data_IF_219313009156
#
_entry.id   IF_219313009156
#
_cell.length_a   1.000
_cell.length_b   1.000
_cell.length_c   1.000
_cell.angle_alpha   90.00
_cell.angle_beta   90.00
_cell.angle_gamma   90.00
#
_symmetry.space_group_name_H-M   'P 1'
#
loop_
_entity.id
_entity.type
_entity.pdbx_description
1 polymer ?
#
# COMPACT_ATOMS: atom_id res chain seq x y z
N UNK A 1 51.83 -24.79 -70.50
CA UNK A 1 52.96 -23.84 -70.86
C UNK A 1 53.48 -22.95 -69.13
N UNK A 2 54.91 -23.04 -68.96
CA UNK A 2 55.25 -22.71 -68.05
C UNK A 2 54.88 -23.80 -66.65
N UNK A 3 55.68 -24.63 -66.02
CA UNK A 3 57.43 -24.77 -65.40
C UNK A 3 56.84 -24.89 -64.13
N UNK A 4 57.67 -25.46 -63.40
CA UNK A 4 57.77 -26.36 -61.86
C UNK A 4 58.61 -25.41 -61.00
N UNK A 5 57.82 -25.50 -59.68
CA UNK A 5 58.72 -26.10 -58.91
C UNK A 5 58.01 -26.62 -57.69
N UNK A 6 58.56 -27.55 -56.61
CA UNK A 6 58.55 -28.52 -55.80
C UNK A 6 59.51 -27.67 -54.61
N UNK A 7 58.84 -27.25 -53.93
CA UNK A 7 59.69 -27.09 -52.53
C UNK A 7 59.06 -27.48 -51.06
N UNK A 8 59.55 -28.53 -50.73
CA UNK A 8 59.17 -29.28 -49.07
C UNK A 8 60.17 -28.15 -48.27
N UNK A 9 59.48 -28.26 -47.26
CA UNK A 9 59.93 -27.56 -45.64
C UNK A 9 59.09 -27.68 -44.75
N UNK A 10 58.95 -29.20 -43.83
CA UNK A 10 58.66 -29.21 -42.71
C UNK A 10 59.00 -27.92 -41.63
N UNK A 11 58.00 -28.11 -40.81
CA UNK A 11 58.62 -26.60 -39.89
C UNK A 11 56.40 -26.20 -39.32
N UNK A 12 56.73 -26.93 -38.24
CA UNK A 12 56.19 -25.90 -36.89
C UNK A 12 54.33 -26.01 -37.01
N UNK A 13 53.82 -27.35 -37.21
CA UNK A 13 53.16 -27.39 -35.72
C UNK A 13 53.20 -26.93 -34.64
N UNK A 14 52.63 -25.50 -34.28
CA UNK A 14 52.52 -24.76 -33.02
C UNK A 14 51.98 -22.94 -33.18
N UNK A 15 50.77 -23.19 -32.74
CA UNK A 15 49.99 -21.52 -32.75
C UNK A 15 48.46 -22.11 -32.22
N UNK A 16 48.49 -23.28 -31.66
CA UNK A 16 46.75 -23.50 -31.14
C UNK A 16 47.29 -23.10 -29.26
N UNK A 17 48.11 -22.91 -28.97
CA UNK A 17 47.85 -22.16 -27.24
C UNK A 17 48.49 -20.78 -27.18
N UNK A 18 47.77 -19.89 -26.77
CA UNK A 18 47.84 -18.25 -26.16
C UNK A 18 46.96 -17.56 -26.59
N UNK A 19 46.07 -17.75 -26.28
CA UNK A 19 44.71 -16.78 -26.17
C UNK A 19 44.04 -16.87 -24.97
N UNK A 20 44.76 -17.62 -23.79
CA UNK A 20 43.83 -17.41 -22.58
C UNK A 20 44.34 -16.18 -21.53
N UNK A 21 43.90 -15.20 -22.41
CA UNK A 21 44.15 -13.74 -21.45
C UNK A 21 43.34 -13.95 -20.65
N UNK A 22 43.74 -14.48 -19.37
CA UNK A 22 42.89 -13.97 -18.22
C UNK A 22 42.30 -12.63 -18.01
N UNK A 23 41.46 -12.29 -18.49
CA UNK A 23 40.56 -11.59 -17.67
C UNK A 23 40.14 -11.97 -16.55
N UNK A 24 41.58 -11.57 -15.57
CA UNK A 24 41.12 -11.28 -14.03
C UNK A 24 40.62 -9.50 -14.09
N UNK A 25 39.74 -9.51 -13.76
CA UNK A 25 38.57 -8.52 -13.81
C UNK A 25 39.12 -8.37 -12.09
N UNK A 26 39.63 -7.01 -12.42
CA UNK A 26 40.07 -6.86 -10.60
C UNK A 26 39.32 -6.38 -9.86
N UNK A 27 38.80 -7.27 -8.84
CA UNK A 27 37.52 -7.28 -8.24
C UNK A 27 37.89 -5.71 -7.85
N UNK A 28 37.07 -4.48 -7.91
CA UNK A 28 37.10 -3.69 -7.60
C UNK A 28 36.22 -3.83 -5.62
N UNK A 29 37.05 -4.02 -5.04
CA UNK A 29 37.12 -3.45 -3.54
C UNK A 29 35.71 -2.07 -3.53
N UNK A 30 34.61 -3.24 -2.35
CA UNK A 30 33.61 -2.04 -2.40
C UNK A 30 33.89 -1.02 -1.69
N UNK A 31 33.70 1.08 -1.92
CA UNK A 31 33.75 2.18 -1.25
C UNK A 31 33.15 2.01 -0.69
N UNK A 32 34.04 1.58 0.81
CA UNK A 32 33.07 1.40 2.13
C UNK A 32 33.43 0.57 3.03
N UNK A 33 33.00 1.09 4.31
CA UNK A 33 33.67 -0.41 5.47
C UNK A 33 32.89 -0.94 5.11
N UNK A 34 33.21 -2.60 4.99
CA UNK A 34 32.51 -3.92 4.80
C UNK A 34 32.32 -4.14 6.43
N UNK A 35 31.26 -5.20 6.51
CA UNK A 35 30.85 -5.43 8.01
C UNK A 35 30.79 -6.81 7.86
N UNK A 36 30.44 -7.18 6.40
CA UNK A 36 30.78 -8.70 5.91
C UNK A 36 30.33 -9.19 4.73
N UNK A 37 30.74 -10.51 4.38
CA UNK A 37 30.99 -11.32 2.66
C UNK A 37 30.61 -11.99 3.01
N UNK A 38 29.87 -12.45 1.91
CA UNK A 38 29.21 -13.97 1.37
C UNK A 38 29.70 -14.13 -0.09
N UNK A 39 30.97 -14.58 -0.79
CA UNK A 39 31.20 -14.56 -1.85
C UNK A 39 31.52 -13.13 -2.56
N UNK A 40 31.73 -12.82 -3.48
CA UNK A 40 31.62 -11.98 -4.17
C UNK A 40 30.63 -10.23 -3.74
N UNK A 41 29.64 -10.93 -2.86
CA UNK A 41 28.76 -9.96 -2.31
C UNK A 41 29.16 -9.30 -0.81
N UNK A 42 29.54 -7.69 -0.19
CA UNK A 42 29.16 -7.34 0.46
C UNK A 42 28.21 -6.82 1.18
N UNK A 43 27.78 -6.93 1.93
CA UNK A 43 27.62 -5.94 3.33
C UNK A 43 28.24 -4.70 4.00
N UNK A 44 28.06 -3.72 3.39
CA UNK A 44 27.97 -2.20 3.82
C UNK A 44 27.81 -1.50 5.38
N UNK A 45 28.62 -0.71 5.58
CA UNK A 45 28.35 0.07 7.34
C UNK A 45 26.98 1.13 6.35
N UNK A 46 26.90 1.59 5.06
CA UNK A 46 26.03 1.85 4.56
C UNK A 46 24.84 1.65 4.20
N UNK A 47 24.72 -0.09 3.74
CA UNK A 47 23.42 -0.51 3.38
C UNK A 47 23.04 -0.91 4.76
N UNK A 48 23.27 -0.65 5.63
CA UNK A 48 22.42 -0.64 7.25
C UNK A 48 21.59 0.76 7.57
N UNK A 49 22.21 1.84 6.69
CA UNK A 49 21.28 3.10 7.02
C UNK A 49 19.74 2.66 5.50
N UNK A 50 20.28 2.10 5.03
CA UNK A 50 18.85 1.77 3.66
C UNK A 50 17.51 0.59 5.13
N UNK A 51 18.49 -0.51 5.20
CA UNK A 51 17.58 -0.86 5.93
C UNK A 51 17.29 -0.52 7.86
N UNK A 52 17.41 0.70 7.82
CA UNK A 52 17.20 1.22 8.77
C UNK A 52 16.09 1.77 9.08
N UNK A 53 15.28 1.64 10.14
CA UNK A 53 13.44 2.48 10.44
C UNK A 53 14.44 3.58 10.85
N UNK A 54 13.79 4.66 10.31
CA UNK A 54 13.61 5.97 10.70
C UNK A 54 13.81 6.64 12.56
N UNK A 55 14.71 6.15 13.42
CA UNK A 55 14.33 6.30 14.86
C UNK A 55 14.52 5.66 15.79
N UNK A 56 14.94 4.22 15.44
CA UNK A 56 15.05 3.42 15.92
C UNK A 56 16.70 3.00 15.70
N UNK A 57 17.60 3.32 17.22
CA UNK A 57 18.88 2.68 17.00
C UNK A 57 18.54 0.92 17.32
N UNK A 58 19.65 0.62 16.76
CA UNK A 58 20.22 -1.27 16.84
C UNK A 58 21.37 -1.32 17.93
N UNK A 59 20.51 -1.66 18.96
CA UNK A 59 21.41 -2.48 19.98
C UNK A 59 22.80 -3.49 19.37
N UNK A 60 23.49 -4.03 20.27
CA UNK A 60 24.43 -4.98 19.39
C UNK A 60 23.91 -6.26 19.01
N UNK A 61 22.84 -6.27 19.64
CA UNK A 61 22.19 -8.27 19.15
C UNK A 61 21.13 -7.61 17.98
N UNK A 62 20.67 -6.59 18.31
CA UNK A 62 19.77 -6.09 16.56
C UNK A 62 20.83 -6.43 15.81
N UNK A 63 22.09 -5.67 15.44
CA UNK A 63 23.27 -5.93 14.71
C UNK A 63 23.64 -7.65 14.27
N UNK A 64 23.72 -7.84 15.41
CA UNK A 64 24.06 -9.40 14.87
C UNK A 64 22.86 -10.51 14.65
N UNK A 65 21.76 -10.32 14.63
CA UNK A 65 20.51 -10.47 13.97
C UNK A 65 20.51 -10.28 12.35
N UNK A 66 20.65 -8.97 12.13
CA UNK A 66 20.61 -8.37 11.21
C UNK A 66 21.55 -8.89 10.38
N UNK A 67 22.70 -9.30 10.97
CA UNK A 67 24.01 -9.73 9.74
C UNK A 67 23.79 -10.87 9.47
N UNK A 68 23.48 -11.70 10.74
CA UNK A 68 22.67 -13.53 10.16
C UNK A 68 21.81 -13.66 9.44
N UNK A 69 20.89 -12.78 9.41
CA UNK A 69 19.72 -12.86 8.41
C UNK A 69 20.18 -12.07 7.01
N UNK A 70 20.87 -11.39 7.10
CA UNK A 70 21.85 -10.82 5.61
C UNK A 70 22.62 -11.92 5.38
N UNK A 71 23.22 -12.79 5.63
CA UNK A 71 24.14 -13.69 5.55
C UNK A 71 23.11 -15.15 4.69
N UNK A 72 22.01 -15.16 5.60
CA UNK A 72 21.36 -16.23 4.96
C UNK A 72 20.60 -15.76 3.60
N UNK A 73 19.89 -14.43 3.54
CA UNK A 73 18.96 -14.33 2.48
C UNK A 73 20.65 -14.09 1.10
N UNK A 74 21.61 -13.92 1.34
CA UNK A 74 22.68 -13.91 0.59
C UNK A 74 22.94 -15.45 -0.38
N UNK A 75 23.13 -15.87 0.88
CA UNK A 75 23.43 -17.67 0.21
C UNK A 75 22.14 -18.02 -0.23
N UNK A 76 20.73 -17.92 -0.05
CA UNK A 76 19.54 -17.85 -0.92
C UNK A 76 19.50 -17.84 -2.10
N UNK A 77 20.30 -15.78 -2.01
CA UNK A 77 20.20 -15.39 -3.52
C UNK A 77 21.35 -16.21 -4.21
N UNK A 78 22.23 -16.57 -3.41
CA UNK A 78 23.05 -17.67 -4.78
C UNK A 78 22.80 -18.34 -4.99
N UNK A 79 21.90 -19.53 -4.18
CA UNK A 79 21.64 -20.64 -4.72
C UNK A 79 20.44 -20.43 -5.78
N UNK A 80 19.56 -19.22 -5.92
CA UNK A 80 18.63 -19.27 -6.72
C UNK A 80 19.38 -18.56 -8.43
N UNK A 81 20.52 -17.52 -8.05
CA UNK A 81 21.18 -17.06 -9.16
C UNK A 81 21.88 -18.19 -9.82
N UNK A 82 22.32 -19.75 -8.98
CA UNK A 82 22.89 -20.74 -9.55
C UNK A 82 21.62 -21.50 -10.49
N UNK A 83 20.37 -21.42 -10.12
CA UNK A 83 19.31 -22.32 -10.17
C UNK A 83 19.28 -21.70 -11.80
N UNK A 84 19.86 -20.39 -11.76
CA UNK A 84 19.02 -19.70 -13.05
C UNK A 84 17.70 -18.69 -13.18
N UNK A 85 17.03 -18.48 -11.55
CA UNK A 85 15.82 -18.13 -10.92
C UNK A 85 15.92 -16.70 -12.06
N UNK A 86 17.06 -16.18 -11.92
CA UNK A 86 17.45 -14.08 -12.22
C UNK A 86 17.15 -14.66 -13.62
N UNK A 87 17.31 -15.31 -14.52
CA UNK A 87 16.68 -15.58 -15.71
C UNK A 87 15.15 -15.89 -16.20
N UNK A 88 14.25 -16.55 -15.46
CA UNK A 88 13.02 -16.09 -15.23
C UNK A 88 12.78 -14.81 -16.26
N UNK A 89 11.63 -15.60 -17.45
CA UNK A 89 11.07 -14.13 -17.81
C UNK A 89 9.98 -13.09 -17.08
N UNK A 90 9.28 -14.02 -15.55
CA UNK A 90 8.10 -13.74 -15.34
C UNK A 90 9.09 -13.21 -13.85
N UNK A 91 10.48 -13.45 -12.85
CA UNK A 91 10.85 -12.72 -12.48
C UNK A 91 11.26 -11.40 -12.78
N UNK A 92 12.06 -11.05 -13.81
CA UNK A 92 12.48 -10.35 -14.57
C UNK A 92 11.31 -9.32 -14.67
N UNK A 93 10.01 -9.46 -15.11
CA UNK A 93 9.20 -8.94 -15.35
C UNK A 93 8.66 -8.27 -13.96
N UNK A 94 8.62 -9.06 -12.99
CA UNK A 94 8.58 -8.76 -11.52
C UNK A 94 9.48 -7.47 -10.82
N UNK A 95 10.32 -7.73 -11.29
CA UNK A 95 11.88 -6.76 -10.77
C UNK A 95 11.65 -5.73 -11.68
N UNK A 96 11.58 -5.52 -12.90
CA UNK A 96 10.94 -4.20 -13.42
C UNK A 96 10.13 -3.59 -12.61
N UNK A 97 8.75 -3.93 -12.60
CA UNK A 97 7.44 -3.45 -11.88
C UNK A 97 8.14 -3.36 -10.66
N UNK A 98 8.76 -3.58 -9.76
CA UNK A 98 9.15 -3.40 -8.39
C UNK A 98 10.13 -2.22 -8.72
N UNK A 99 10.71 -2.05 -9.67
CA UNK A 99 11.41 -0.53 -9.80
C UNK A 99 10.63 0.33 -10.05
N UNK A 100 10.10 0.11 -11.19
CA UNK A 100 9.24 1.16 -11.53
C UNK A 100 8.39 2.00 -10.66
N UNK A 101 7.66 0.99 -9.78
CA UNK A 101 6.91 1.24 -8.10
C UNK A 101 7.75 2.01 -7.16
N UNK A 102 8.85 1.51 -6.60
CA UNK A 102 10.08 1.81 -6.13
C UNK A 102 10.27 3.20 -6.41
N UNK A 103 10.69 3.78 -7.45
CA UNK A 103 10.89 5.03 -8.13
C UNK A 103 9.93 5.88 -7.95
N UNK A 104 8.76 5.48 -8.53
CA UNK A 104 7.50 6.50 -8.16
C UNK A 104 6.99 6.85 -6.93
N UNK A 105 7.40 5.87 -6.02
CA UNK A 105 6.76 5.98 -4.79
C UNK A 105 7.94 6.82 -4.08
N UNK A 106 9.44 7.21 -4.18
CA UNK A 106 10.05 7.58 -3.70
C UNK A 106 10.36 9.29 -4.28
N UNK A 107 10.09 9.28 -5.99
CA UNK A 107 9.30 10.42 -5.55
C UNK A 107 8.59 11.16 -5.61
N UNK A 108 7.14 10.57 -5.04
CA UNK A 108 6.62 11.17 -4.37
C UNK A 108 6.56 11.75 -3.26
N UNK A 109 7.58 10.46 -2.37
CA UNK A 109 8.09 10.75 -1.11
C UNK A 109 8.65 12.36 -1.13
N UNK A 110 9.28 12.36 -1.26
CA UNK A 110 10.73 13.68 -1.62
C UNK A 110 9.38 14.57 -2.11
N UNK A 111 8.60 15.05 -3.33
CA UNK A 111 7.80 15.69 -3.13
C UNK A 111 6.52 16.26 -2.45
N UNK A 112 6.45 15.09 -1.31
CA UNK A 112 5.55 15.20 -0.10
C UNK A 112 6.64 15.91 1.02
N UNK A 113 7.93 15.72 0.95
CA UNK A 113 8.48 15.96 2.13
C UNK A 113 8.50 17.40 3.06
N UNK A 114 8.13 18.19 2.12
CA UNK A 114 7.55 19.71 2.72
C UNK A 114 6.22 19.91 3.26
N UNK A 115 5.58 18.39 2.92
CA UNK A 115 4.56 18.79 3.24
C UNK A 115 4.10 18.79 5.12
N UNK A 116 3.21 19.68 5.04
CA UNK A 116 2.89 19.84 6.67
C UNK A 116 1.56 20.55 6.82
N UNK A 117 0.07 20.05 8.05
CA UNK A 117 -0.55 20.73 8.32
C UNK A 117 -0.14 21.45 9.74
N UNK A 118 -0.95 22.46 9.56
CA UNK A 118 -0.74 24.07 10.40
C UNK A 118 -1.77 23.38 12.07
N UNK A 119 -1.79 24.19 12.69
CA UNK A 119 -2.74 24.05 13.82
C UNK A 119 -3.86 25.08 13.45
N UNK A 120 -3.95 25.90 13.00
CA UNK A 120 -4.80 26.73 11.83
C UNK A 120 -5.97 25.87 11.10
N UNK A 121 -5.18 25.00 10.15
CA UNK A 121 -5.48 23.90 9.53
C UNK A 121 -6.49 23.19 10.43
N UNK A 122 -6.17 22.74 11.21
CA UNK A 122 -6.87 21.84 12.49
C UNK A 122 -8.27 22.55 12.64
N UNK A 123 -7.98 23.64 13.19
CA UNK A 123 -8.83 24.48 13.91
C UNK A 123 -10.24 24.99 12.60
N UNK A 124 -9.43 25.17 12.02
CA UNK A 124 -10.77 25.94 10.56
C UNK A 124 -11.51 24.41 10.37
N UNK A 125 -10.98 23.03 10.54
CA UNK A 125 -11.67 21.44 10.49
C UNK A 125 -12.55 21.64 11.20
N UNK A 126 -11.96 22.13 12.85
CA UNK A 126 -13.06 21.62 13.87
C UNK A 126 -14.05 22.31 13.75
N UNK A 127 -14.02 23.77 13.80
CA UNK A 127 -15.23 24.75 13.41
C UNK A 127 -16.31 24.44 13.77
N UNK A 128 -16.91 23.99 12.70
CA UNK A 128 -18.64 23.25 12.76
C UNK A 128 -18.89 21.83 12.83
N UNK A 129 -17.38 21.14 13.43
CA UNK A 129 -17.56 19.48 13.77
C UNK A 129 -16.93 18.86 14.92
N UNK A 130 -16.78 19.69 16.06
CA UNK A 130 -16.22 19.33 17.11
C UNK A 130 -17.30 18.42 17.57
N UNK A 131 -19.09 19.03 17.71
CA UNK A 131 -19.95 18.33 18.21
C UNK A 131 -20.05 16.67 17.84
N UNK A 132 -19.63 16.57 16.30
CA UNK A 132 -19.17 15.28 16.20
C UNK A 132 -18.69 13.83 16.56
N UNK A 133 -17.40 14.84 17.45
CA UNK A 133 -16.46 13.88 18.10
C UNK A 133 -16.79 13.96 19.85
N UNK A 134 -18.05 14.67 19.88
CA UNK A 134 -18.50 14.69 21.39
C UNK A 134 -20.07 13.32 21.09
N UNK A 135 -20.06 13.20 20.28
CA UNK A 135 -20.96 11.78 19.79
C UNK A 135 -20.65 10.35 19.43
N UNK A 136 -21.11 9.25 20.59
CA UNK A 136 -21.20 8.43 20.42
C UNK A 136 -21.74 7.52 19.41
N UNK A 137 -21.80 6.35 18.37
CA UNK A 137 -22.96 5.55 17.96
C UNK A 137 -22.28 4.26 18.06
N UNK A 138 -23.99 3.46 17.68
CA UNK A 138 -24.08 1.90 17.78
C UNK A 138 -25.00 2.13 16.33
N UNK A 139 -24.31 1.30 15.12
CA UNK A 139 -24.85 1.18 13.78
C UNK A 139 -24.58 -0.19 13.46
N UNK A 140 -25.65 -0.82 11.76
CA UNK A 140 -25.50 -1.82 11.70
C UNK A 140 -25.43 -0.80 9.93
N UNK A 141 -24.45 -1.24 9.05
CA UNK A 141 -24.87 -1.58 7.74
C UNK A 141 -24.35 -2.40 7.37
N UNK A 142 -25.70 -2.21 5.99
CA UNK A 142 -26.06 -3.22 5.27
C UNK A 142 -25.15 -3.31 4.05
N UNK A 143 -24.74 -3.50 3.35
CA UNK A 143 -24.00 -3.33 2.00
C UNK A 143 -24.44 -4.72 0.95
N UNK A 144 -25.20 -4.01 -0.15
CA UNK A 144 -25.45 -5.55 -0.94
C UNK A 144 -25.55 -4.96 -2.31
N UNK A 145 -25.75 -5.84 -3.46
CA UNK A 145 -25.38 -5.82 -4.89
C UNK A 145 -26.22 -4.96 -5.61
N UNK A 146 -27.82 -5.67 -5.22
CA UNK A 146 -29.11 -5.71 -6.02
C UNK A 146 -29.98 -4.63 -5.46
N UNK A 147 -30.68 -3.69 -5.63
CA UNK A 147 -31.40 -2.56 -5.22
C UNK A 147 -32.42 -3.49 -5.02
N UNK A 148 -33.27 -4.45 -5.77
CA UNK A 148 -34.84 -5.11 -5.54
C UNK A 148 -34.54 -5.49 -4.29
N UNK A 149 -33.18 -5.68 -3.39
CA UNK A 149 -33.50 -6.22 -2.16
C UNK A 149 -33.61 -5.43 -1.01
N UNK A 150 -33.61 -4.13 -1.57
CA UNK A 150 -33.89 -3.47 -0.30
C UNK A 150 -35.18 -2.85 1.01
N UNK A 151 -36.29 -3.31 0.29
CA UNK A 151 -37.61 -3.34 1.02
C UNK A 151 -37.21 -4.65 1.78
N UNK A 152 -37.05 -5.53 1.35
CA UNK A 152 -36.57 -6.79 2.26
C UNK A 152 -35.77 -6.59 3.25
N UNK A 153 -34.56 -5.79 3.21
CA UNK A 153 -33.71 -5.72 4.27
C UNK A 153 -33.92 -4.62 5.55
N UNK A 154 -35.04 -3.32 4.88
CA UNK A 154 -35.55 -2.68 5.48
C UNK A 154 -36.60 -3.11 6.68
N UNK A 155 -37.34 -4.38 5.90
CA UNK A 155 -38.23 -5.17 6.68
C UNK A 155 -37.50 -5.54 7.85
N UNK A 156 -36.27 -6.51 7.64
CA UNK A 156 -35.59 -7.48 8.46
C UNK A 156 -35.02 -6.10 8.99
N UNK A 157 -34.58 -5.49 9.39
CA UNK A 157 -33.81 -4.02 9.84
C UNK A 157 -34.61 -3.89 10.66
N UNK A 158 -36.11 -3.27 10.42
CA UNK A 158 -36.77 -2.93 11.26
C UNK A 158 -37.58 -3.58 12.69
N UNK A 159 -37.59 -4.71 12.67
CA UNK A 159 -37.32 -6.03 13.72
C UNK A 159 -36.92 -5.22 14.68
N UNK A 160 -37.75 -6.06 15.98
CA UNK A 160 -36.98 -5.41 17.63
C UNK A 160 -37.11 -6.66 18.28
N UNK A 161 -36.25 -6.77 19.24
CA UNK A 161 -35.72 -7.60 20.43
C UNK A 161 -35.62 -9.46 19.80
N UNK A 162 -36.28 -10.52 20.10
CA UNK A 162 -35.62 -11.74 19.61
C UNK A 162 -35.88 -11.93 18.47
N UNK A 163 -36.84 -11.54 17.72
CA UNK A 163 -37.05 -11.13 15.95
C UNK A 163 -35.82 -10.26 15.28
N UNK A 164 -35.23 -9.44 16.11
CA UNK A 164 -34.34 -8.98 15.40
C UNK A 164 -32.62 -9.06 15.42
N UNK A 165 -32.69 -10.26 16.01
CA UNK A 165 -31.33 -11.31 16.42
C UNK A 165 -31.78 -12.25 15.37
N UNK A 166 -32.82 -13.11 15.17
CA UNK A 166 -33.23 -13.94 13.79
C UNK A 166 -32.93 -12.97 12.24
N UNK A 167 -33.79 -11.88 12.35
CA UNK A 167 -33.03 -11.01 11.35
C UNK A 167 -31.65 -10.90 10.96
N UNK A 168 -30.99 -10.42 11.80
CA UNK A 168 -29.70 -10.60 11.75
C UNK A 168 -29.09 -11.65 11.20
N UNK A 169 -29.31 -12.79 11.63
CA UNK A 169 -28.57 -13.79 11.42
C UNK A 169 -29.33 -14.16 10.08
N UNK A 170 -30.33 -14.19 9.46
CA UNK A 170 -30.81 -14.22 8.05
C UNK A 170 -29.60 -13.27 7.00
N UNK A 171 -30.17 -12.37 7.28
CA UNK A 171 -29.30 -11.16 6.62
C UNK A 171 -27.39 -12.11 6.40
N UNK A 172 -26.85 -12.40 7.49
CA UNK A 172 -25.68 -12.69 7.24
C UNK A 172 -25.33 -13.96 6.74
N UNK A 173 -26.45 -15.03 6.67
CA UNK A 173 -26.43 -16.34 6.40
C UNK A 173 -26.56 -15.74 4.66
N UNK A 174 -26.88 -14.52 3.96
CA UNK A 174 -26.92 -14.55 2.43
C UNK A 174 -25.45 -14.20 1.48
N UNK A 175 -25.03 -15.13 0.50
CA UNK A 175 -23.62 -14.66 0.01
C UNK A 175 -23.42 -13.39 -0.77
N UNK A 176 -24.89 -12.64 -0.77
CA UNK A 176 -25.08 -11.28 -1.60
C UNK A 176 -25.05 -10.19 -0.59
N UNK A 177 -24.90 -10.32 0.75
CA UNK A 177 -24.87 -9.38 1.82
C UNK A 177 -23.84 -9.64 2.42
N UNK A 178 -23.20 -7.64 2.90
CA UNK A 178 -22.58 -8.04 3.74
C UNK A 178 -22.93 -7.25 4.57
N UNK A 179 -22.71 -7.40 6.36
CA UNK A 179 -23.59 -6.67 7.24
C UNK A 179 -22.04 -6.23 8.52
N UNK A 180 -21.91 -5.04 8.43
CA UNK A 180 -21.32 -4.46 9.30
C UNK A 180 -22.04 -4.36 10.70
N UNK A 181 -21.36 -4.45 11.91
CA UNK A 181 -21.80 -3.99 13.20
C UNK A 181 -20.89 -2.97 13.64
N UNK A 182 -21.04 -1.92 13.94
CA UNK A 182 -19.93 -1.02 14.36
C UNK A 182 -21.04 -0.88 15.67
N UNK A 183 -19.90 -0.71 16.84
CA UNK A 183 -20.63 -0.97 18.58
C UNK A 183 -19.59 0.34 18.99
N UNK A 184 -20.80 1.25 19.83
CA UNK A 184 -19.18 2.55 20.39
C UNK A 184 -18.65 3.61 19.63
N UNK A 185 -18.94 3.93 18.71
CA UNK A 185 -17.74 4.15 17.56
C UNK A 185 -18.32 6.29 17.08
N UNK A 186 -16.89 6.40 17.76
CA UNK A 186 -16.50 7.83 17.15
C UNK A 186 -17.57 8.42 16.04
N UNK A 187 -18.68 9.51 16.31
CA UNK A 187 -19.58 9.68 15.06
C UNK A 187 -18.69 10.78 14.21
N UNK A 188 -17.54 11.75 14.69
CA UNK A 188 -16.68 12.11 14.21
C UNK A 188 -15.41 10.81 13.04
N UNK A 189 -14.94 10.09 13.85
CA UNK A 189 -14.03 9.33 13.13
C UNK A 189 -14.59 8.56 11.81
N UNK A 190 -15.77 7.92 12.35
CA UNK A 190 -16.59 7.26 11.72
C UNK A 190 -16.81 8.23 10.08
N UNK A 191 -16.79 9.37 10.19
CA UNK A 191 -17.23 10.29 8.85
C UNK A 191 -16.35 10.57 8.10
N UNK A 192 -14.80 10.56 9.32
CA UNK A 192 -13.54 10.77 7.88
C UNK A 192 -13.27 9.21 7.42
N UNK A 193 -13.58 8.02 8.18
CA UNK A 193 -12.77 7.38 7.79
C UNK A 193 -13.53 6.91 6.13
N UNK A 194 -15.36 6.66 6.83
CA UNK A 194 -16.13 6.03 5.86
C UNK A 194 -16.27 7.33 4.69
N UNK A 195 -15.62 7.32 3.60
CA UNK A 195 -15.72 8.35 2.42
C UNK A 195 -17.15 8.27 1.89
N UNK A 196 -17.16 7.14 1.36
CA UNK A 196 -18.42 6.81 0.38
C UNK A 196 -19.56 6.86 1.10
N UNK A 197 -20.14 6.61 2.50
CA UNK A 197 -21.35 7.34 2.57
C UNK A 197 -21.54 8.63 2.78
N UNK A 198 -22.48 8.57 1.50
CA UNK A 198 -23.40 9.63 0.65
C UNK A 198 -23.26 10.65 2.06
N UNK A 199 -22.78 12.40 1.60
CA UNK A 199 -23.11 12.99 2.35
C UNK A 199 -24.35 13.62 2.96
N UNK A 200 -25.32 13.60 2.64
CA UNK A 200 -26.78 13.31 2.48
C UNK A 200 -27.30 12.29 3.67
N UNK A 201 -26.45 11.22 3.79
CA UNK A 201 -26.26 10.25 5.01
C UNK A 201 -25.70 11.04 6.03
N UNK A 202 -24.70 11.22 6.15
CA UNK A 202 -23.45 11.80 7.21
C UNK A 202 -24.48 12.85 8.06
N UNK A 203 -25.31 13.67 6.93
CA UNK A 203 -26.33 14.89 7.54
C UNK A 203 -27.34 14.03 8.15
N UNK A 204 -28.01 13.23 7.72
CA UNK A 204 -29.09 12.41 8.26
C UNK A 204 -28.85 11.66 9.48
N UNK A 205 -27.71 10.92 9.30
CA UNK A 205 -27.13 10.62 10.67
C UNK A 205 -26.88 10.90 12.29
N UNK A 206 -26.98 12.35 11.95
CA UNK A 206 -26.73 13.74 13.13
C UNK A 206 -27.95 13.17 13.55
N UNK A 207 -29.07 13.07 13.12
CA UNK A 207 -30.80 13.24 13.13
C UNK A 207 -31.19 12.07 13.29
N UNK A 208 -30.25 10.92 12.63
CA UNK A 208 -31.48 9.68 12.94
C UNK A 208 -31.70 9.23 14.49
N UNK A 209 -32.95 8.75 14.69
CA UNK A 209 -33.25 8.63 16.01
C UNK A 209 -32.94 6.99 16.50
N UNK A 210 -32.86 6.34 17.39
CA UNK A 210 -32.53 5.42 17.99
C UNK A 210 -33.40 4.18 17.57
N UNK A 211 -33.14 3.53 16.76
CA UNK A 211 -33.65 1.79 16.16
C UNK A 211 -34.27 2.42 14.38
N UNK A 212 -33.31 3.73 13.93
CA UNK A 212 -34.40 4.16 12.71
C UNK A 212 -33.60 3.01 11.43
N UNK A 213 -34.00 3.28 10.36
CA UNK A 213 -33.57 2.65 9.21
C UNK A 213 -33.49 3.52 8.20
N UNK A 214 -32.40 3.63 7.60
CA UNK A 214 -32.47 5.08 6.59
C UNK A 214 -32.63 4.15 4.86
N UNK A 215 -33.30 5.16 4.25
CA UNK A 215 -33.41 4.87 2.62
C UNK A 215 -32.07 4.09 2.31
N UNK A 216 -32.57 3.55 1.05
CA UNK A 216 -31.15 3.16 0.43
C UNK A 216 -30.93 3.77 -0.08
N UNK A 217 -29.57 3.34 -0.20
CA UNK A 217 -28.37 4.79 -1.01
C UNK A 217 -27.20 3.99 -1.91
N UNK A 218 -26.50 4.56 -2.71
CA UNK A 218 -25.40 3.69 -3.43
C UNK A 218 -24.38 4.95 -2.49
N UNK A 219 -23.16 3.57 -2.78
CA UNK A 219 -21.70 3.97 -2.05
C UNK A 219 -20.75 3.16 -2.54
N UNK A 220 -19.51 3.39 -3.42
CA UNK A 220 -18.84 2.82 -4.46
C UNK A 220 -19.34 1.57 -5.05
N UNK A 221 -20.79 1.73 -5.79
CA UNK A 221 -21.06 1.03 -6.81
C UNK A 221 -22.02 -0.01 -5.88
N UNK A 222 -22.12 -0.46 -4.63
CA UNK A 222 -23.00 -0.66 -3.71
C UNK A 222 -24.08 -0.41 -3.74
N UNK A 223 -25.09 -1.06 -2.75
CA UNK A 223 -26.59 -0.37 -2.27
C UNK A 223 -26.12 -0.57 -0.38
N UNK A 224 -26.28 0.55 0.11
CA UNK A 224 -26.47 0.50 1.53
C UNK A 224 -27.47 0.68 2.11
N UNK A 225 -28.00 0.32 3.58
CA UNK A 225 -28.71 0.47 4.19
C UNK A 225 -28.39 0.59 5.77
N UNK A 226 -28.75 1.67 6.86
CA UNK A 226 -28.19 1.71 7.71
C UNK A 226 -29.24 1.60 8.49
N UNK A 227 -28.59 1.33 9.87
CA UNK A 227 -29.92 0.96 10.73
C UNK A 227 -29.12 1.86 12.38
N UNK A 228 -29.71 2.90 13.21
CA UNK A 228 -28.62 3.33 14.01
C UNK A 228 -29.72 2.68 15.43
N UNK A 229 -28.09 2.06 16.06
CA UNK A 229 -29.13 1.49 17.58
C UNK A 229 -28.98 2.35 18.40
N UNK A 230 -28.54 3.13 18.85
CA UNK A 230 -28.09 4.09 19.89
C UNK A 230 -26.73 5.04 19.17
N UNK A 231 -27.38 6.19 20.37
CA UNK A 231 -26.62 7.56 20.41
C UNK A 231 -26.26 8.06 21.34
N UNK A 232 -24.90 8.34 22.26
CA UNK A 232 -24.67 8.14 23.35
C UNK A 232 -23.74 9.35 23.41
N UNK A 233 -23.18 10.51 24.62
CA UNK A 233 -22.70 11.12 24.64
C UNK A 233 -21.09 10.88 24.62
N UNK A 234 -20.01 11.02 24.17
CA UNK A 234 -18.66 10.96 24.42
C UNK A 234 -17.58 12.14 25.33
N UNK A 235 -16.82 12.07 25.30
CA UNK A 235 -15.67 13.10 26.16
C UNK A 235 -14.64 12.48 25.33
N UNK A 236 -13.94 12.58 24.06
CA UNK A 236 -12.51 12.16 23.43
C UNK A 236 -11.53 13.27 24.21
N UNK A 237 -10.63 12.51 23.86
CA UNK A 237 -9.25 13.23 24.30
C UNK A 237 -9.00 14.40 23.09
N UNK A 238 -8.71 15.70 23.88
CA UNK A 238 -8.28 16.72 22.49
C UNK A 238 -7.12 16.43 21.90
N UNK A 239 -6.46 16.16 22.19
CA UNK A 239 -4.98 15.74 21.71
C UNK A 239 -4.93 14.65 20.59
N UNK A 240 -5.61 13.55 21.09
CA UNK A 240 -6.18 12.59 19.76
C UNK A 240 -7.25 13.18 19.24
N UNK A 241 -8.21 13.84 18.87
CA UNK A 241 -8.74 13.88 17.95
C UNK A 241 -8.22 14.93 16.94
N UNK A 242 -7.39 16.13 17.79
CA UNK A 242 -5.91 17.01 16.89
C UNK A 242 -5.71 16.07 15.81
N UNK A 243 -4.92 15.13 16.72
CA UNK A 243 -3.34 14.17 16.14
C UNK A 243 -4.20 13.61 15.01
N UNK A 244 -5.43 13.02 15.05
CA UNK A 244 -6.10 12.16 13.83
C UNK A 244 -6.33 12.84 12.80
N UNK A 245 -6.77 14.20 13.12
CA UNK A 245 -7.73 15.12 12.07
C UNK A 245 -5.94 15.92 11.17
N UNK A 246 -4.99 15.87 12.12
CA UNK A 246 -4.12 16.35 11.58
C UNK A 246 -3.21 14.86 9.98
N UNK A 247 -3.10 13.49 10.30
CA UNK A 247 -3.34 12.57 10.04
C UNK A 247 -4.45 12.80 8.49
N UNK A 248 -5.29 12.88 8.50
CA UNK A 248 -5.89 12.79 7.75
C UNK A 248 -6.31 14.13 6.80
N UNK A 249 -5.95 15.16 7.28
CA UNK A 249 -5.64 16.69 6.55
C UNK A 249 -4.10 16.27 5.75
N UNK A 250 -3.02 15.74 6.50
CA UNK A 250 -2.17 15.29 5.60
C UNK A 250 -2.37 14.44 4.58
N UNK A 251 -3.00 13.37 4.48
CA UNK A 251 -2.99 12.12 3.79
C UNK A 251 -4.42 13.02 2.61
N UNK A 252 -4.86 14.08 3.07
CA UNK A 252 -5.80 14.59 1.77
C UNK A 252 -5.12 15.33 1.10
N UNK A 253 -3.78 16.46 1.59
CA UNK A 253 -3.10 17.22 1.01
C UNK A 253 -2.00 16.10 0.44
N UNK A 254 -1.65 15.03 0.68
CA UNK A 254 -0.90 14.40 0.15
C UNK A 254 -1.59 14.05 -1.16
N UNK A 255 -2.52 13.61 -1.17
CA UNK A 255 -3.94 13.25 -2.45
C UNK A 255 -3.63 13.95 -3.81
N UNK A 256 -3.95 15.13 -2.80
CA UNK A 256 -3.92 16.67 -3.65
C UNK A 256 -2.62 16.72 -4.88
N UNK A 257 -1.52 16.70 -3.72
CA UNK A 257 -0.32 17.05 -4.38
C UNK A 257 0.28 15.98 -5.46
N UNK A 258 -0.57 14.48 -5.19
CA UNK A 258 -0.10 13.15 -6.52
C UNK A 258 -0.94 13.44 -7.37
N UNK A 259 -2.24 14.25 -7.53
CA UNK A 259 -2.89 14.32 -8.35
C UNK A 259 -2.69 15.51 -9.38
N UNK A 260 -2.18 16.30 -8.54
CA UNK A 260 -1.77 17.66 -8.82
C UNK A 260 -0.79 17.42 -9.87
N UNK A 261 0.82 16.43 -9.35
CA UNK A 261 1.86 16.03 -10.20
C UNK A 261 1.67 15.12 -11.52
N UNK A 262 0.56 14.38 -11.14
CA UNK A 262 0.17 13.41 -12.15
C UNK A 262 -0.74 14.36 -13.32
N UNK A 263 -1.56 15.06 -13.28
CA UNK A 263 -1.78 16.01 -14.49
C UNK A 263 -0.80 17.04 -14.68
N UNK A 264 0.25 17.18 -14.22
CA UNK A 264 0.98 18.28 -14.62
C UNK A 264 2.31 16.52 -15.70
N UNK A 265 2.47 15.91 -15.26
CA UNK A 265 3.27 14.90 -15.88
C UNK A 265 2.28 14.29 -17.08
N UNK A 266 1.44 14.24 -16.91
CA UNK A 266 0.50 13.92 -18.29
C UNK A 266 0.46 14.80 -19.53
N UNK A 267 0.50 15.96 -18.85
CA UNK A 267 1.14 17.19 -20.52
C UNK A 267 2.72 17.44 -20.53
N UNK A 268 3.20 16.41 -19.73
CA UNK A 268 4.92 15.80 -20.34
C UNK A 268 5.19 14.74 -21.28
N UNK A 269 4.24 13.45 -20.94
CA UNK A 269 4.48 12.25 -21.13
C UNK A 269 3.02 11.84 -22.04
N UNK A 270 3.36 11.30 -23.26
CA UNK A 270 2.11 10.84 -23.93
C UNK A 270 1.99 9.53 -23.33
N UNK A 271 0.30 9.73 -22.99
CA UNK A 271 -0.30 8.77 -22.13
C UNK A 271 -1.04 8.26 -23.88
N UNK A 272 -1.07 6.82 -23.99
CA UNK A 272 -2.23 5.93 -24.80
C UNK A 272 -2.53 4.88 -24.08
N UNK A 273 -3.76 4.37 -23.92
CA UNK A 273 -4.46 3.26 -23.29
C UNK A 273 -4.80 1.96 -24.41
N UNK A 274 -3.48 1.22 -24.73
CA UNK A 274 -4.09 0.38 -25.74
C UNK A 274 -5.14 -0.76 -24.97
N UNK A 275 -6.49 -0.59 -25.53
CA UNK A 275 -7.18 -1.87 -25.30
C UNK A 275 -7.09 -2.77 -26.33
N UNK A 276 -6.78 -3.98 -25.58
CA UNK A 276 -6.78 -5.10 -26.25
C UNK A 276 -6.17 -6.64 -26.38
N UNK A 277 -5.79 -6.84 -24.34
CA UNK A 277 -5.46 -7.99 -23.84
C UNK A 277 -6.19 -7.95 -22.90
N UNK A 278 -7.53 -8.83 -23.04
CA UNK A 278 -8.13 -9.40 -22.36
C UNK A 278 -7.20 -10.80 -22.09
#
# INVERSE_FOLDING_TARGET
MFWEEKMERKGLLLLTAVLMLTACKKEEKPQGKAIARVDDIYLLEEDLKVLQVPGLSWSEEDRSLLLDNWIRNTLLYLGAREEGLDQDPLLKRKLLWSERMLLAQEYLKRKSAGLTVTDEEIDDFLKDREELFKQGISIVIVFFSDSNRAPYIRKLLRRRGRRYRYAMEELRNQSDINVTELDSVNLGYLFLEFRSIPEVLKEKLRWMRKGQVSKVFSADGEYVIIKLLEKFPLVPQKSEVRSYIRQVLYERKRAALEDSLVEALRKKFEVEKISGGS
#
